data_IF_190721112838
#
_entry.id   IF_190721112838
#
_cell.length_a   1.000
_cell.length_b   1.000
_cell.length_c   1.000
_cell.angle_alpha   90.00
_cell.angle_beta   90.00
_cell.angle_gamma   90.00
#
_symmetry.space_group_name_H-M   'P 1'
#
loop_
_entity.id
_entity.type
_entity.pdbx_description
1 polymer ?
#
# COMPACT_ATOMS: atom_id res chain seq x y z
N UNK A 1 -5.29 -16.12 3.28
CA UNK A 1 -4.35 -16.49 3.17
C UNK A 1 -4.00 -16.69 4.52
N UNK A 2 -3.35 -17.54 5.17
CA UNK A 2 -2.40 -17.63 6.28
C UNK A 2 -1.49 -17.03 6.30
N UNK A 3 -0.12 -16.35 7.51
CA UNK A 3 0.75 -15.78 7.69
C UNK A 3 2.08 -16.16 6.82
N UNK A 4 2.20 -17.40 6.56
CA UNK A 4 3.21 -18.34 6.33
C UNK A 4 2.98 -18.20 4.58
N UNK A 5 1.75 -18.36 4.14
CA UNK A 5 1.47 -18.26 2.97
C UNK A 5 2.18 -16.77 2.38
N UNK A 6 1.95 -15.95 2.86
CA UNK A 6 2.05 -14.30 2.82
C UNK A 6 3.39 -14.09 2.66
N UNK A 7 4.05 -14.23 3.65
CA UNK A 7 5.83 -14.26 3.93
C UNK A 7 6.54 -14.62 2.37
N UNK A 8 6.02 -15.60 1.47
CA UNK A 8 6.41 -15.98 0.03
C UNK A 8 6.03 -15.47 -0.71
N UNK A 9 4.73 -14.84 -0.83
CA UNK A 9 3.78 -13.86 -1.57
C UNK A 9 4.45 -12.96 -2.31
N UNK A 10 4.68 -12.59 -3.82
CA UNK A 10 4.62 -11.56 -4.18
C UNK A 10 3.75 -10.44 -3.92
N UNK A 11 4.52 -9.12 -3.97
CA UNK A 11 3.77 -7.79 -3.34
C UNK A 11 2.84 -7.71 -4.18
N UNK A 12 2.24 -7.88 -5.54
CA UNK A 12 1.11 -7.87 -6.51
C UNK A 12 -0.48 -8.87 -5.73
N UNK A 13 0.03 -10.33 -5.63
CA UNK A 13 -0.52 -11.17 -4.52
C UNK A 13 -0.93 -10.60 -3.35
N UNK A 14 0.39 -9.89 -2.53
CA UNK A 14 -0.25 -9.63 -1.00
C UNK A 14 -1.48 -8.88 -1.30
N UNK A 15 -1.11 -7.54 -2.16
CA UNK A 15 -2.35 -6.40 -2.39
C UNK A 15 -3.40 -7.16 -2.69
N UNK A 16 -3.58 -7.95 -3.61
CA UNK A 16 -4.89 -8.74 -4.81
C UNK A 16 -5.14 -9.03 -3.21
N UNK A 17 -4.63 -9.71 -2.83
CA UNK A 17 -5.29 -10.63 -1.48
C UNK A 17 -6.24 -9.79 -0.42
N UNK A 18 -5.33 -9.25 -0.25
CA UNK A 18 -5.74 -6.87 0.97
C UNK A 18 -7.18 -7.27 0.10
N UNK A 19 -6.79 -6.36 -0.88
CA UNK A 19 -7.90 -5.73 -1.33
C UNK A 19 -9.54 -6.66 -1.59
N UNK A 20 -9.65 -7.88 -1.72
CA UNK A 20 -10.02 -8.81 -1.74
C UNK A 20 -10.81 -9.33 -0.64
N UNK A 21 -10.16 -9.48 0.23
CA UNK A 21 -10.53 -9.64 1.83
C UNK A 21 -10.65 -8.59 2.87
N UNK A 22 -10.33 -6.93 3.01
CA UNK A 22 -11.11 -6.12 3.47
C UNK A 22 -12.11 -5.36 2.69
N UNK A 23 -12.56 -5.30 1.52
CA UNK A 23 -12.83 -4.55 0.63
C UNK A 23 -11.86 -3.28 0.02
N UNK A 24 -12.02 -3.06 -0.57
CA UNK A 24 -11.24 -1.41 -1.05
C UNK A 24 -11.46 -0.38 -0.57
N UNK A 25 -12.73 0.04 -0.59
CA UNK A 25 -12.84 1.12 0.63
C UNK A 25 -12.58 1.35 1.72
N UNK A 26 -11.83 0.08 2.44
CA UNK A 26 -11.34 -0.17 4.10
C UNK A 26 -10.16 0.01 3.78
N UNK A 27 -9.36 -0.09 2.70
CA UNK A 27 -7.86 0.28 2.76
C UNK A 27 -7.50 1.50 2.14
N UNK A 28 -6.75 1.62 3.07
CA UNK A 28 -5.42 2.92 2.60
C UNK A 28 -3.86 2.69 3.00
N UNK A 29 -3.41 3.46 2.22
CA UNK A 29 -1.72 3.53 2.25
C UNK A 29 -1.21 4.45 2.63
N UNK A 30 -0.66 4.29 4.13
CA UNK A 30 0.44 5.36 4.47
C UNK A 30 1.70 5.17 3.98
N UNK A 31 2.00 6.59 3.37
CA UNK A 31 2.93 6.54 2.80
C UNK A 31 3.84 8.14 2.79
N UNK A 32 5.43 7.81 3.41
CA UNK A 32 6.28 9.27 3.55
C UNK A 32 6.67 9.56 1.92
N UNK A 33 6.08 9.18 0.69
CA UNK A 33 6.77 9.66 0.12
C UNK A 33 7.68 9.53 -0.11
N UNK A 34 8.77 8.71 0.75
CA UNK A 34 10.17 7.66 0.00
C UNK A 34 9.82 6.69 -0.72
N UNK A 35 11.00 5.94 -1.59
CA UNK A 35 11.22 5.28 -2.91
C UNK A 35 10.20 4.02 -2.64
N UNK A 36 10.61 3.41 -1.75
CA UNK A 36 9.80 2.54 -1.09
C UNK A 36 8.38 2.50 -1.53
N UNK A 37 7.73 3.73 -0.94
CA UNK A 37 6.31 4.14 -0.56
C UNK A 37 5.72 4.25 -2.62
N UNK A 38 6.61 5.04 -3.10
CA UNK A 38 6.42 5.15 -4.37
C UNK A 38 5.78 4.32 -5.09
N UNK A 39 6.99 3.40 -4.95
CA UNK A 39 7.19 2.10 -5.59
C UNK A 39 5.93 0.81 -5.03
N UNK A 40 5.13 0.88 -3.91
CA UNK A 40 3.81 0.17 -3.45
C UNK A 40 3.11 1.27 -3.64
N UNK A 41 2.93 2.63 -3.60
CA UNK A 41 1.37 2.99 -4.09
C UNK A 41 1.36 3.29 -5.97
N UNK A 42 2.18 2.73 -6.73
CA UNK A 42 2.07 2.44 -8.09
C UNK A 42 1.94 0.85 -8.32
N UNK A 43 2.13 -0.25 -7.55
CA UNK A 43 1.55 -1.08 -7.50
C UNK A 43 0.03 -1.10 -7.02
N UNK A 44 0.10 -0.71 -6.18
CA UNK A 44 -1.27 -0.59 -5.67
C UNK A 44 -2.47 -0.17 -6.29
N UNK A 45 -2.21 0.74 -7.09
CA UNK A 45 -2.50 1.58 -7.86
C UNK A 45 -3.33 1.37 -9.47
N UNK A 46 -2.45 0.29 -9.81
CA UNK A 46 -2.75 -1.27 -10.73
C UNK A 46 -3.55 -1.48 -10.07
N UNK A 47 -3.46 -2.79 -9.02
CA UNK A 47 -4.41 -3.33 -8.27
C UNK A 47 -5.75 -3.21 -8.08
N UNK A 48 -5.70 -1.49 -6.89
CA UNK A 48 -6.93 -0.96 -6.80
C UNK A 48 -7.05 0.47 -7.32
N UNK A 49 -7.38 0.55 -8.28
CA UNK A 49 -7.56 1.95 -9.04
C UNK A 49 -8.28 3.07 -8.00
N UNK A 50 -7.82 4.10 -7.99
CA UNK A 50 -8.57 5.27 -7.05
C UNK A 50 -8.44 4.68 -5.23
N UNK A 51 -7.44 3.76 -4.81
CA UNK A 51 -6.90 2.92 -3.47
C UNK A 51 -6.76 4.29 -3.13
N UNK A 52 -7.03 4.74 -1.46
CA UNK A 52 -6.58 5.95 -0.14
C UNK A 52 -5.34 6.12 -0.21
N UNK A 53 -4.27 6.90 -0.07
CA UNK A 53 -3.35 7.02 0.12
C UNK A 53 -2.79 8.47 1.17
N UNK A 54 -2.30 8.15 2.34
CA UNK A 54 -2.59 9.18 2.98
C UNK A 54 -0.92 9.51 3.69
N UNK A 55 -0.74 10.48 3.82
CA UNK A 55 0.62 10.82 4.71
C UNK A 55 0.45 11.58 6.06
N UNK A 56 1.25 11.44 6.86
CA UNK A 56 1.21 12.32 8.09
C UNK A 56 2.27 13.41 8.46
N UNK A 57 1.90 14.33 7.80
CA UNK A 57 2.47 15.84 8.77
C UNK A 57 2.92 15.78 9.85
N UNK A 58 4.16 15.89 9.82
CA UNK A 58 4.55 15.92 11.41
C UNK A 58 5.30 16.95 11.99
N UNK A 59 5.03 18.10 10.48
CA UNK A 59 6.28 18.99 10.34
C UNK A 59 7.26 18.96 10.79
N UNK A 60 8.39 18.39 10.97
CA UNK A 60 10.24 18.21 10.77
C UNK A 60 10.30 17.52 8.93
N UNK A 61 9.69 17.28 8.11
CA UNK A 61 9.90 16.98 6.78
C UNK A 61 11.22 17.65 5.98
N UNK A 62 12.28 16.86 5.49
CA UNK A 62 13.20 17.70 4.56
C UNK A 62 12.18 18.24 3.35
N UNK A 63 13.04 19.44 3.56
CA UNK A 63 12.25 20.41 2.32
C UNK A 63 13.24 19.68 1.04
N UNK A 64 12.60 19.27 0.28
CA UNK A 64 13.16 18.57 -0.91
C UNK A 64 13.37 19.86 -2.19
#
# INVERSE_FOLDING_TARGET
MRTEELEHADTRRILEWSFQTFAPDRIALSSAFGPSGVVLMHLASQVSPGVRVFFVDTGFHFIE
#
